data_IF_599191185802
#
_entry.id   IF_599191185802
#
_cell.length_a   1.000
_cell.length_b   1.000
_cell.length_c   1.000
_cell.angle_alpha   90.00
_cell.angle_beta   90.00
_cell.angle_gamma   90.00
#
_symmetry.space_group_name_H-M   'P 1'
#
loop_
_entity.id
_entity.type
_entity.pdbx_description
1 polymer ?
#
# COMPACT_ATOMS: atom_id res chain seq x y z
N UNK A 1 4.79 -31.90 -2.72
CA UNK A 1 5.10 -31.44 -4.25
C UNK A 1 4.60 -31.61 -5.16
N UNK A 2 4.83 -33.16 -5.43
CA UNK A 2 4.46 -33.64 -6.29
C UNK A 2 2.91 -33.88 -6.62
N UNK A 3 1.77 -33.54 -5.82
CA UNK A 3 0.39 -33.22 -6.29
C UNK A 3 0.17 -31.81 -6.27
N UNK A 4 0.66 -30.39 -5.74
CA UNK A 4 0.84 -29.58 -6.12
C UNK A 4 0.22 -28.86 -7.70
N UNK A 5 -0.97 -28.37 -7.38
CA UNK A 5 -1.56 -27.43 -8.52
C UNK A 5 -0.50 -26.33 -9.24
N UNK A 6 -0.57 -26.44 -10.27
CA UNK A 6 0.32 -25.35 -11.42
C UNK A 6 0.11 -24.04 -10.83
N UNK A 7 -0.82 -23.19 -10.46
CA UNK A 7 -1.57 -21.93 -9.70
C UNK A 7 -0.69 -21.63 -8.67
N UNK A 8 -1.04 -22.43 -7.68
CA UNK A 8 -0.71 -22.75 -5.85
C UNK A 8 1.11 -23.03 -6.25
N UNK A 9 1.65 -23.54 -7.48
CA UNK A 9 2.92 -23.58 -7.81
C UNK A 9 3.20 -21.57 -7.73
N UNK A 10 2.83 -21.38 -8.77
CA UNK A 10 2.58 -20.19 -9.44
C UNK A 10 2.91 -19.12 -8.16
N UNK A 11 2.25 -18.91 -7.34
CA UNK A 11 1.68 -18.43 -6.04
C UNK A 11 3.11 -18.54 -4.98
N UNK A 12 3.13 -19.45 -4.56
CA UNK A 12 4.42 -19.87 -4.17
C UNK A 12 5.93 -19.22 -5.01
N UNK A 13 5.61 -19.40 -6.23
CA UNK A 13 7.09 -19.11 -6.66
C UNK A 13 7.15 -17.18 -7.42
N UNK A 14 6.01 -16.47 -6.44
CA UNK A 14 6.41 -15.15 -6.96
C UNK A 14 7.54 -14.63 -6.24
N UNK A 15 8.06 -14.12 -7.19
CA UNK A 15 9.59 -13.83 -6.83
C UNK A 15 9.71 -12.28 -5.97
N UNK A 16 8.51 -11.91 -6.77
CA UNK A 16 8.74 -10.40 -5.95
C UNK A 16 7.81 -10.40 -4.73
N UNK A 17 7.06 -11.11 -4.09
CA UNK A 17 6.70 -11.00 -2.80
C UNK A 17 7.60 -11.97 -2.22
N UNK A 18 8.40 -12.88 -2.44
CA UNK A 18 9.22 -13.74 -1.92
C UNK A 18 10.68 -12.65 -1.92
N UNK A 19 11.32 -11.65 -2.63
CA UNK A 19 11.91 -10.62 -2.41
C UNK A 19 11.56 -9.39 -1.08
N UNK A 20 10.21 -9.49 -1.05
CA UNK A 20 9.93 -8.61 -0.02
C UNK A 20 10.11 -9.36 1.87
N UNK A 21 9.68 -10.87 1.39
CA UNK A 21 10.26 -11.70 2.47
C UNK A 21 11.65 -11.88 2.87
N UNK A 22 12.39 -12.09 1.93
CA UNK A 22 14.04 -11.99 1.73
C UNK A 22 14.94 -10.91 1.36
N UNK A 23 14.61 -9.51 2.24
CA UNK A 23 14.73 -8.18 1.47
C UNK A 23 16.08 -8.86 2.85
N UNK A 24 17.40 -8.64 2.19
CA UNK A 24 18.94 -8.17 2.71
C UNK A 24 18.88 -7.45 3.59
N UNK A 25 18.56 -6.25 3.74
CA UNK A 25 18.62 -4.83 4.35
C UNK A 25 17.82 -4.63 5.06
N UNK A 26 16.64 -4.86 5.01
CA UNK A 26 15.07 -4.48 5.82
C UNK A 26 14.92 -5.80 6.17
N UNK A 27 15.10 -6.01 7.39
CA UNK A 27 14.47 -7.39 8.41
C UNK A 27 13.14 -6.86 8.99
N UNK A 28 12.56 -4.92 8.22
CA UNK A 28 11.05 -5.19 9.46
C UNK A 28 10.57 -6.00 8.48
N UNK A 29 9.20 -6.50 9.69
CA UNK A 29 7.71 -6.96 9.32
C UNK A 29 7.06 -5.64 8.18
N UNK A 30 5.82 -5.81 7.04
CA UNK A 30 4.72 -5.20 7.09
C UNK A 30 4.37 -5.04 8.26
N UNK A 31 4.00 -3.73 8.98
CA UNK A 31 2.81 -3.60 9.59
C UNK A 31 1.15 -2.93 9.46
N UNK A 32 0.08 -3.04 10.23
CA UNK A 32 -1.07 -2.95 9.75
C UNK A 32 -0.83 -1.29 9.97
N UNK A 33 -1.34 -0.44 9.20
CA UNK A 33 -1.42 1.50 9.61
C UNK A 33 -3.30 1.37 9.43
N UNK A 34 -4.46 0.77 8.82
CA UNK A 34 -5.73 1.10 9.70
C UNK A 34 -6.55 -0.40 9.06
N UNK A 35 -7.32 -0.44 10.08
CA UNK A 35 -7.92 -1.58 10.43
C UNK A 35 -9.27 -1.80 9.53
N UNK A 36 -9.76 -0.76 8.61
CA UNK A 36 -11.16 -0.65 7.45
C UNK A 36 -11.81 -0.53 7.95
N UNK A 37 -13.10 -1.75 8.45
CA UNK A 37 -14.26 -1.82 8.72
C UNK A 37 -13.92 -1.66 10.28
N UNK A 38 -13.20 -1.97 11.08
CA UNK A 38 -13.12 -2.14 12.42
C UNK A 38 -12.34 -0.70 12.60
N UNK A 39 -12.54 -0.32 14.02
CA UNK A 39 -11.77 0.77 14.30
C UNK A 39 -10.24 0.26 14.60
N UNK A 40 -9.27 1.16 14.52
CA UNK A 40 -7.64 0.56 14.65
C UNK A 40 -7.85 0.14 16.21
N UNK A 41 -6.65 -1.10 16.07
CA UNK A 41 -6.41 -1.27 17.18
C UNK A 41 -7.14 -2.49 17.65
N UNK A 42 -8.36 -2.65 16.74
CA UNK A 42 -9.96 -3.74 17.01
C UNK A 42 -9.27 -5.85 16.95
N UNK A 43 -9.38 -6.14 18.00
CA UNK A 43 -9.12 -7.77 17.61
C UNK A 43 -10.38 -8.45 17.33
N UNK A 44 -10.72 -8.43 15.97
CA UNK A 44 -11.63 -9.40 15.19
C UNK A 44 -11.46 -10.21 14.03
N UNK A 45 -11.24 -11.69 14.79
CA UNK A 45 -10.70 -12.76 14.29
C UNK A 45 -11.56 -12.71 12.59
N UNK A 46 -12.90 -12.41 12.20
CA UNK A 46 -13.43 -12.94 11.15
C UNK A 46 -13.00 -11.58 10.48
N UNK A 47 -13.02 -10.28 10.68
CA UNK A 47 -12.29 -9.06 10.03
C UNK A 47 -10.63 -8.59 10.77
N UNK A 48 -10.04 -8.83 10.20
CA UNK A 48 -8.41 -8.39 10.92
C UNK A 48 -8.30 -7.27 10.10
N UNK A 49 -6.76 -6.76 10.47
CA UNK A 49 -6.78 -5.48 9.58
C UNK A 49 -6.86 -5.44 8.15
N UNK A 50 -6.91 -4.40 7.36
CA UNK A 50 -7.49 -4.65 6.01
C UNK A 50 -6.30 -3.95 5.12
N UNK A 51 -5.62 -3.08 6.14
CA UNK A 51 -4.31 -2.01 4.78
C UNK A 51 -3.05 -2.04 6.08
N UNK A 52 -2.37 -2.90 5.57
CA UNK A 52 -0.68 -3.06 5.55
C UNK A 52 0.38 -1.96 4.54
N UNK A 53 0.99 -1.73 5.26
CA UNK A 53 2.76 -1.53 4.76
C UNK A 53 3.99 -1.40 5.46
N UNK A 54 5.15 -1.73 4.73
CA UNK A 54 5.96 -1.47 5.28
C UNK A 54 7.14 -1.19 4.21
N UNK A 55 8.82 -1.12 4.84
CA UNK A 55 9.92 -0.78 4.04
C UNK A 55 10.33 -1.96 3.85
N UNK A 56 10.95 -1.51 2.13
CA UNK A 56 11.94 -2.77 1.61
C UNK A 56 13.24 -2.16 1.14
N UNK A 57 14.26 -2.59 1.12
CA UNK A 57 15.66 -1.61 0.39
C UNK A 57 15.02 -0.89 -1.46
N UNK A 58 13.63 -1.71 -1.60
CA UNK A 58 13.39 -1.18 -3.41
C UNK A 58 12.18 -0.36 -3.17
N UNK A 59 12.07 -0.07 -1.60
CA UNK A 59 10.68 0.99 -1.64
C UNK A 59 9.65 0.50 -0.45
N UNK A 60 8.32 0.97 -0.49
CA UNK A 60 7.20 0.46 0.59
C UNK A 60 6.03 -0.01 -0.16
N UNK A 61 6.12 -1.21 0.66
CA UNK A 61 5.04 -2.32 0.00
C UNK A 61 3.95 -2.07 0.88
N UNK A 62 2.43 -1.49 -0.06
CA UNK A 62 1.16 -1.83 0.54
C UNK A 62 0.31 -2.94 0.45
N UNK A 63 -0.15 -3.50 1.12
CA UNK A 63 -0.89 -5.17 0.83
C UNK A 63 -2.28 -4.68 1.77
N UNK A 64 -3.63 -4.55 0.71
CA UNK A 64 -4.55 -4.22 0.73
C UNK A 64 -5.86 -5.73 0.81
N UNK A 65 -6.55 -5.90 1.85
CA UNK A 65 -7.03 -7.33 1.91
C UNK A 65 -8.54 -7.24 1.93
N UNK A 66 -8.97 -7.53 1.08
CA UNK A 66 -10.66 -7.51 0.94
C UNK A 66 -11.04 -8.87 2.24
N UNK A 67 -11.32 -8.46 3.53
CA UNK A 67 -11.83 -9.77 4.30
C UNK A 67 -13.45 -10.09 4.62
N UNK A 68 -14.48 -9.30 2.85
CA UNK A 68 -15.44 -9.29 2.61
C UNK A 68 -15.57 -10.57 1.59
N UNK A 69 -16.73 -10.84 2.12
CA UNK A 69 -17.66 -12.11 1.15
C UNK A 69 -17.72 -11.13 0.16
N UNK A 70 -17.99 -9.96 -0.48
CA UNK A 70 -17.97 -9.56 -1.69
C UNK A 70 -16.97 -8.49 -2.11
N UNK A 71 -16.85 -8.31 -3.38
CA UNK A 71 -15.73 -7.25 -4.11
C UNK A 71 -16.23 -6.08 -3.33
N UNK A 72 -14.83 -5.20 -3.15
CA UNK A 72 -14.90 -4.36 -2.56
C UNK A 72 -13.95 -3.45 -3.67
N UNK A 73 -14.20 -1.78 -3.34
CA UNK A 73 -12.93 -0.81 -3.65
C UNK A 73 -12.39 -0.25 -2.51
N UNK A 74 -11.28 -0.69 -2.51
CA UNK A 74 -10.08 -0.46 -1.17
C UNK A 74 -9.56 0.85 -1.53
N UNK A 75 -9.08 1.82 -0.81
CA UNK A 75 -8.59 3.10 -0.86
C UNK A 75 -7.55 3.37 0.10
N UNK A 76 -6.63 4.22 0.06
CA UNK A 76 -5.90 4.70 0.78
C UNK A 76 -5.19 6.00 0.57
N UNK A 77 -5.27 6.58 1.79
CA UNK A 77 -3.88 8.06 1.51
C UNK A 77 -2.52 7.83 1.78
N UNK A 78 -1.53 8.07 0.57
CA UNK A 78 -0.06 7.52 0.77
C UNK A 78 0.39 7.59 2.06
N UNK A 79 -0.28 9.13 2.78
CA UNK A 79 0.50 9.65 4.06
C UNK A 79 -0.31 8.86 5.05
N UNK A 80 -0.90 8.14 4.98
CA UNK A 80 -1.41 7.33 5.84
C UNK A 80 0.00 6.43 6.59
N UNK A 81 0.62 5.73 5.71
CA UNK A 81 1.94 4.92 5.82
C UNK A 81 2.98 5.96 6.42
N UNK A 82 3.30 5.15 7.82
CA UNK A 82 4.36 5.77 8.29
C UNK A 82 5.95 5.62 7.24
N UNK A 83 5.73 4.76 6.12
CA UNK A 83 7.14 4.78 5.47
C UNK A 83 6.86 5.17 4.18
N UNK A 84 6.06 6.13 4.02
CA UNK A 84 5.70 7.54 2.77
C UNK A 84 6.10 8.91 3.50
N UNK A 85 6.36 9.45 2.03
CA UNK A 85 7.09 10.79 2.68
C UNK A 85 5.96 11.44 1.59
N UNK A 86 4.98 12.53 2.44
CA UNK A 86 4.49 13.65 1.97
C UNK A 86 5.13 14.73 0.79
N UNK A 87 4.09 15.08 -0.24
CA UNK A 87 4.67 15.69 -0.89
C UNK A 87 5.54 15.28 -2.04
N UNK A 88 5.36 13.84 -2.61
CA UNK A 88 6.14 12.90 -3.42
C UNK A 88 5.01 12.47 -3.72
N UNK A 89 5.71 11.82 -5.33
CA UNK A 89 4.25 10.80 -6.25
C UNK A 89 5.20 9.61 -6.40
N UNK A 90 4.56 8.55 -6.40
CA UNK A 90 5.31 6.78 -6.12
C UNK A 90 4.68 6.52 -7.55
N UNK A 91 5.95 5.88 -8.02
CA UNK A 91 5.20 4.32 -9.11
C UNK A 91 4.60 3.41 -8.51
N UNK A 92 3.60 2.55 -9.06
CA UNK A 92 2.87 1.85 -8.48
C UNK A 92 3.64 0.43 -9.39
N UNK A 93 3.89 -0.79 -8.81
CA UNK A 93 4.24 -2.17 -9.19
C UNK A 93 3.11 -2.59 -8.34
N UNK A 94 2.19 -3.52 -9.53
CA UNK A 94 1.83 -5.10 -8.95
C UNK A 94 2.46 -6.01 -8.27
N UNK A 95 2.03 -6.76 -7.96
CA UNK A 95 3.35 -7.70 -7.13
C UNK A 95 2.38 -9.42 -7.84
N UNK A 96 1.04 -9.18 -7.99
CA UNK A 96 0.61 -10.41 -9.02
C UNK A 96 0.53 -9.81 -10.07
N UNK A 97 0.12 -9.27 -10.81
CA UNK A 97 -0.18 -8.91 -12.23
C UNK A 97 1.34 -8.85 -12.43
N UNK A 98 2.42 -8.59 -11.82
CA UNK A 98 3.52 -7.99 -12.91
C UNK A 98 3.82 -6.91 -13.44
N UNK A 99 2.59 -6.08 -13.24
CA UNK A 99 2.68 -4.69 -13.90
C UNK A 99 2.79 -3.40 -13.49
N UNK A 100 3.35 -2.60 -14.25
CA UNK A 100 3.06 -0.84 -13.44
C UNK A 100 2.11 -0.16 -13.69
N UNK A 101 1.94 -0.05 -12.47
CA UNK A 101 0.26 0.67 -13.14
C UNK A 101 0.27 2.34 -12.80
N UNK A 102 1.14 2.83 -13.27
CA UNK A 102 1.65 3.97 -13.28
C UNK A 102 2.14 4.91 -12.35
N UNK A 103 1.88 5.94 -11.72
CA UNK A 103 1.82 6.85 -10.37
C UNK A 103 1.03 7.65 -9.41
N UNK A 104 0.96 6.64 -8.12
CA UNK A 104 -0.02 7.33 -7.51
C UNK A 104 0.43 8.72 -7.03
N UNK A 105 -0.65 9.75 -6.77
CA UNK A 105 -0.23 11.05 -6.00
C UNK A 105 -1.19 10.73 -4.84
N UNK A 106 -1.04 11.27 -3.67
CA UNK A 106 -1.27 11.63 -2.37
C UNK A 106 -2.60 10.54 -2.10
N UNK A 107 -3.07 9.58 -3.12
CA UNK A 107 -4.21 8.84 -2.70
C UNK A 107 -4.28 7.65 -3.86
N UNK A 108 -4.24 6.03 -3.32
CA UNK A 108 -4.55 5.32 -4.25
C UNK A 108 -5.87 4.38 -3.99
N UNK A 109 -6.36 3.91 -5.11
CA UNK A 109 -7.52 3.21 -5.16
C UNK A 109 -7.36 1.86 -5.66
N UNK A 110 -7.48 0.77 -5.23
CA UNK A 110 -7.70 -0.70 -5.77
C UNK A 110 -9.24 -0.59 -5.91
N UNK A 111 -10.00 -0.70 -7.27
CA UNK A 111 -11.12 -1.05 -7.50
C UNK A 111 -11.72 -2.75 -7.79
N UNK A 112 -12.67 -2.81 -7.39
CA UNK A 112 -13.51 -4.64 -7.68
C UNK A 112 -12.28 -6.04 -6.90
N UNK A 113 -11.35 -5.24 -6.08
CA UNK A 113 -11.20 -6.00 -5.19
C UNK A 113 -11.80 -7.74 -5.00
N UNK A 114 -11.89 -8.98 -5.30
CA UNK A 114 -12.66 -9.89 -5.66
C UNK A 114 -12.54 -10.11 -3.51
N UNK A 115 -13.74 -11.00 -2.87
CA UNK A 115 -14.15 -11.54 -1.76
C UNK A 115 -12.97 -12.48 -1.57
N UNK A 116 -12.12 -12.01 -0.23
CA UNK A 116 -10.75 -12.83 0.41
C UNK A 116 -9.83 -12.39 -0.85
N UNK A 117 -9.98 -11.54 -1.94
CA UNK A 117 -8.61 -11.16 -2.29
C UNK A 117 -7.36 -10.52 -1.99
N UNK A 118 -6.45 -9.94 -2.42
CA UNK A 118 -5.42 -9.22 -1.69
C UNK A 118 -4.97 -8.66 -2.93
N UNK A 119 -4.48 -7.40 -2.67
CA UNK A 119 -3.76 -6.42 -3.69
C UNK A 119 -2.17 -6.17 -2.78
N UNK A 120 -1.18 -6.41 -3.56
CA UNK A 120 0.24 -6.17 -3.16
C UNK A 120 0.81 -5.70 -4.32
N UNK A 121 1.25 -4.42 -3.70
CA UNK A 121 2.16 -3.07 -4.38
C UNK A 121 3.52 -2.93 -3.64
N UNK A 122 3.92 -2.73 -4.51
CA UNK A 122 5.49 -2.06 -4.14
C UNK A 122 5.18 -0.61 -4.85
N UNK A 123 5.40 0.38 -4.37
CA UNK A 123 5.90 1.64 -3.93
C UNK A 123 7.14 2.47 -4.14
N UNK A 124 7.41 2.76 -5.21
CA UNK A 124 8.84 3.57 -5.22
C UNK A 124 8.73 5.21 -5.29
N UNK A 125 9.42 5.64 -4.96
CA UNK A 125 9.47 7.24 -5.12
C UNK A 125 10.16 7.85 -6.58
N UNK A 126 9.10 8.31 -7.17
CA UNK A 126 9.10 8.83 -8.42
C UNK A 126 9.13 10.52 -8.64
N UNK A 127 9.56 11.40 -7.11
CA UNK A 127 10.06 12.29 -7.46
C UNK A 127 8.61 13.41 -7.15
N UNK A 128 8.75 14.69 -6.67
CA UNK A 128 7.59 15.46 -5.98
C UNK A 128 6.19 15.36 -6.72
N UNK A 129 5.49 15.68 -6.09
CA UNK A 129 3.96 15.81 -6.87
C UNK A 129 3.84 16.84 -7.82
N UNK A 130 2.96 16.75 -8.54
CA UNK A 130 2.81 17.88 -9.54
C UNK A 130 2.56 19.05 -9.07
N UNK A 131 3.14 20.23 -9.54
CA UNK A 131 2.53 21.60 -9.15
C UNK A 131 0.99 21.67 -9.55
N UNK A 132 0.28 22.77 -8.78
CA UNK A 132 -1.00 22.87 -9.07
C UNK A 132 -1.71 22.48 -8.44
N UNK A 133 -2.00 21.16 -7.74
CA UNK A 133 -2.98 20.81 -7.39
C UNK A 133 -3.41 21.16 -5.79
N UNK A 134 -4.61 20.87 -5.72
CA UNK A 134 -5.48 22.12 -4.81
C UNK A 134 -6.23 20.74 -3.95
N UNK A 135 -6.22 20.78 -3.00
CA UNK A 135 -5.67 21.38 -1.52
C UNK A 135 -3.98 21.41 -1.76
N UNK A 136 -3.43 22.30 -0.75
CA UNK A 136 -2.31 22.64 -1.19
C UNK A 136 -1.27 21.04 -0.62
N UNK A 137 -2.33 19.88 0.63
CA UNK A 137 -1.60 18.66 1.03
C UNK A 137 -2.93 17.88 1.32
N UNK A 138 -2.31 16.34 0.81
CA UNK A 138 -3.57 15.89 1.38
C UNK A 138 -4.06 15.83 2.42
N UNK A 139 -3.55 15.99 3.30
CA UNK A 139 -3.49 16.40 4.88
C UNK A 139 -3.55 17.33 5.76
N UNK A 140 -4.27 17.97 6.03
CA UNK A 140 -4.65 19.38 6.44
C UNK A 140 -3.44 20.05 7.44
N UNK A 141 -3.47 18.70 8.80
CA UNK A 141 -2.75 19.09 9.76
C UNK A 141 -1.14 19.15 9.10
N UNK A 142 -0.93 18.06 8.63
CA UNK A 142 0.63 17.59 7.78
C UNK A 142 0.84 18.76 6.93
N UNK A 143 0.17 20.01 6.65
CA UNK A 143 0.49 20.71 5.80
C UNK A 143 1.02 22.09 5.97
N UNK A 144 2.18 21.99 5.52
CA UNK A 144 3.24 23.31 6.59
C UNK A 144 4.14 23.07 5.03
N UNK A 145 4.65 24.08 4.96
CA UNK A 145 5.83 24.85 3.48
C UNK A 145 7.14 24.37 4.34
N UNK A 146 8.09 24.72 3.57
CA UNK A 146 9.65 24.31 3.74
C UNK A 146 10.34 25.20 5.03
N UNK A 147 9.20 26.66 4.67
CA UNK A 147 9.42 27.38 5.42
C UNK A 147 8.75 27.30 7.44
N UNK A 148 8.15 26.18 7.35
CA UNK A 148 7.45 26.03 8.43
C UNK A 148 6.31 26.84 8.54
N UNK A 149 5.61 27.18 7.69
CA UNK A 149 3.88 28.08 7.71
C UNK A 149 3.32 26.85 7.46
N UNK A 150 2.02 26.77 8.04
CA UNK A 150 0.85 26.18 7.69
C UNK A 150 0.29 26.38 6.31
N UNK A 151 0.28 25.88 5.17
CA UNK A 151 -0.15 26.32 4.37
C UNK A 151 -1.82 25.68 4.23
N UNK A 152 -3.11 26.55 3.99
CA UNK A 152 -4.31 25.91 3.94
C UNK A 152 -4.39 25.32 3.08
N UNK A 153 -5.12 23.82 3.30
CA UNK A 153 -5.94 23.25 2.44
C UNK A 153 -7.35 23.87 2.04
#
# INVERSE_FOLDING_TARGET
LSAIQPDILGILKNKEILAINQDPVVGKSISPFRWGINPDWTTNSTHPAQYWSGPTQDGTVFMLLNTLDHPATMSFNLTESPFIRAGRQYSVRDLWAHTDNGTAVRSFTAKDVPPHGVVALLLKDAGNEPDGIFPACSVWWQCTDKNGTRVGG
#
